data_IF_622922382514
#
_entry.id   IF_622922382514
#
_cell.length_a   1.000
_cell.length_b   1.000
_cell.length_c   1.000
_cell.angle_alpha   90.00
_cell.angle_beta   90.00
_cell.angle_gamma   90.00
#
_symmetry.space_group_name_H-M   'P 1'
#
loop_
_entity.id
_entity.type
_entity.pdbx_description
1 polymer ?
#
# COMPACT_ATOMS: atom_id res chain seq x y z
N UNK A 1 -6.35 3.14 20.93
CA UNK A 1 -7.67 2.34 20.49
C UNK A 1 -6.88 1.29 19.98
N UNK A 2 -7.04 -0.05 20.30
CA UNK A 2 -6.57 -0.89 18.87
C UNK A 2 -7.63 -1.13 18.34
N UNK A 3 -7.17 -1.78 17.04
CA UNK A 3 -7.86 -2.07 15.96
C UNK A 3 -9.03 -3.11 16.31
N UNK A 4 -9.00 -3.90 16.95
CA UNK A 4 -9.91 -4.89 17.58
C UNK A 4 -11.39 -4.63 18.53
N UNK A 5 -11.04 -3.47 19.30
CA UNK A 5 -11.93 -2.93 20.00
C UNK A 5 -12.61 -1.98 18.96
N UNK A 6 -12.06 -0.98 18.01
CA UNK A 6 -12.98 -0.08 17.32
C UNK A 6 -14.09 -1.55 15.96
N UNK A 7 -13.23 -2.57 15.72
CA UNK A 7 -13.81 -3.61 14.70
C UNK A 7 -14.94 -4.07 15.65
N UNK A 8 -15.25 -3.83 16.83
CA UNK A 8 -16.35 -4.67 17.95
C UNK A 8 -17.38 -3.85 17.34
N UNK A 9 -17.22 -2.25 17.84
CA UNK A 9 -18.04 -1.38 17.52
C UNK A 9 -18.38 -1.50 15.97
N UNK A 10 -18.56 -1.56 15.05
CA UNK A 10 -18.38 -1.42 13.79
C UNK A 10 -19.58 -2.43 13.61
N UNK A 11 -19.53 -4.40 14.54
CA UNK A 11 -20.26 -4.94 14.65
C UNK A 11 -21.44 -4.99 15.64
N UNK A 12 -21.86 -3.69 16.15
CA UNK A 12 -22.50 -3.61 17.12
C UNK A 12 -23.99 -2.90 16.49
N UNK A 13 -24.89 -3.73 16.58
CA UNK A 13 -26.21 -2.86 16.25
C UNK A 13 -26.59 -2.34 16.80
N UNK A 14 -26.65 -2.11 18.00
CA UNK A 14 -27.24 -0.85 18.55
C UNK A 14 -26.70 0.52 18.37
N UNK A 15 -25.57 0.46 17.78
CA UNK A 15 -24.52 1.96 17.35
C UNK A 15 -25.89 2.46 15.97
N UNK A 16 -26.02 3.78 16.06
CA UNK A 16 -26.02 4.35 14.71
C UNK A 16 -25.01 4.07 13.38
N UNK A 17 -26.08 3.45 12.47
CA UNK A 17 -25.05 3.27 11.14
C UNK A 17 -23.57 3.71 11.32
N UNK A 18 -23.99 5.45 11.09
CA UNK A 18 -23.14 6.57 10.21
C UNK A 18 -22.05 6.33 11.72
N UNK A 19 -22.17 6.26 12.80
CA UNK A 19 -21.16 6.06 13.85
C UNK A 19 -20.34 4.65 13.53
N UNK A 20 -20.76 3.51 13.46
CA UNK A 20 -20.16 2.59 12.84
C UNK A 20 -19.51 2.37 11.60
N UNK A 21 -19.54 3.63 10.50
CA UNK A 21 -18.90 3.99 9.34
C UNK A 21 -17.56 4.13 9.98
N UNK A 22 -18.17 5.36 10.45
CA UNK A 22 -17.00 6.17 11.66
C UNK A 22 -16.03 5.11 11.91
N UNK A 23 -16.29 4.20 12.52
CA UNK A 23 -15.74 3.20 13.49
C UNK A 23 -14.75 2.46 12.60
N UNK A 24 -15.58 1.64 11.23
CA UNK A 24 -14.91 1.48 10.16
C UNK A 24 -13.19 1.79 9.30
N UNK A 25 -13.77 3.11 9.09
CA UNK A 25 -12.72 4.50 8.81
C UNK A 25 -11.81 4.40 9.93
N UNK A 26 -11.65 4.71 11.09
CA UNK A 26 -11.10 4.43 12.33
C UNK A 26 -10.32 3.19 12.23
N UNK A 27 -10.56 2.13 11.93
CA UNK A 27 -9.72 0.77 11.62
C UNK A 27 -9.02 0.84 10.15
N UNK A 28 -9.36 1.41 9.39
CA UNK A 28 -8.44 1.55 8.23
C UNK A 28 -7.57 2.87 8.62
N UNK A 29 -7.79 3.83 9.63
CA UNK A 29 -6.71 4.82 9.28
C UNK A 29 -5.76 4.13 10.66
N UNK A 30 -6.01 3.28 11.44
CA UNK A 30 -5.20 2.01 11.75
C UNK A 30 -4.12 1.40 11.04
N UNK A 31 -4.81 0.82 10.02
CA UNK A 31 -4.41 -0.51 9.31
C UNK A 31 -3.44 0.33 7.76
N UNK A 32 -4.43 0.99 6.94
CA UNK A 32 -4.12 1.88 5.75
C UNK A 32 -3.36 1.11 4.82
N UNK A 33 -3.35 -0.39 4.27
CA UNK A 33 -2.66 -1.24 3.86
C UNK A 33 -1.83 -0.56 1.90
N UNK A 34 -2.73 0.40 1.52
CA UNK A 34 -2.33 1.05 0.34
C UNK A 34 -2.76 2.84 0.53
N UNK A 35 -2.74 2.95 1.59
CA UNK A 35 -3.29 4.49 1.70
C UNK A 35 -4.62 4.54 2.46
N UNK A 36 -5.18 5.66 3.06
CA UNK A 36 -6.67 5.64 3.48
C UNK A 36 -7.68 5.63 2.71
N UNK A 37 -7.58 6.59 1.36
CA UNK A 37 -8.82 6.77 0.41
C UNK A 37 -8.73 5.32 -0.11
N UNK A 38 -7.78 4.79 -0.86
CA UNK A 38 -7.52 3.98 -1.63
C UNK A 38 -7.99 2.53 -0.75
N UNK A 39 -7.79 2.83 0.46
CA UNK A 39 -8.22 1.56 1.16
C UNK A 39 -9.45 1.51 0.72
N UNK A 40 -10.44 2.80 1.45
CA UNK A 40 -11.63 2.60 1.47
C UNK A 40 -12.23 2.55 0.00
N UNK A 41 -11.89 3.31 -0.78
CA UNK A 41 -11.81 2.84 -1.93
C UNK A 41 -11.94 1.42 -2.62
N UNK A 42 -11.05 0.55 -2.48
CA UNK A 42 -10.85 -1.37 -2.46
C UNK A 42 -12.09 -1.62 -1.76
N UNK A 43 -12.34 -1.06 -0.38
CA UNK A 43 -13.31 -1.96 0.52
C UNK A 43 -15.36 -1.82 -0.25
N UNK A 44 -15.09 -0.30 -0.87
CA UNK A 44 -15.99 -0.10 -1.49
C UNK A 44 -16.60 -1.25 -2.88
N UNK A 45 -15.36 -1.40 -3.26
CA UNK A 45 -15.54 -2.08 -4.57
C UNK A 45 -15.50 -3.49 -4.40
N UNK A 46 -14.86 -4.10 -3.18
CA UNK A 46 -15.62 -5.34 -2.83
C UNK A 46 -16.31 -5.50 -2.23
N UNK A 47 -17.17 -4.61 -1.13
CA UNK A 47 -17.99 -4.98 -0.27
C UNK A 47 -19.27 -4.46 -0.92
N UNK A 48 -19.40 -3.34 -1.60
CA UNK A 48 -20.47 -2.38 -2.11
C UNK A 48 -20.49 -1.25 -0.80
N UNK A 49 -21.79 -0.65 -1.03
CA UNK A 49 -21.48 1.03 -0.98
C UNK A 49 -21.98 0.90 0.81
N UNK A 50 -21.01 0.47 1.74
CA UNK A 50 -20.76 0.53 3.40
C UNK A 50 -21.43 1.61 3.65
N UNK A 51 -21.77 2.75 3.27
CA UNK A 51 -21.76 3.93 3.68
C UNK A 51 -23.76 4.22 3.97
N UNK A 52 -24.17 3.23 2.85
CA UNK A 52 -25.73 2.77 2.74
C UNK A 52 -26.24 1.70 3.47
N UNK A 53 -25.46 0.60 3.28
CA UNK A 53 -26.14 -0.38 3.30
C UNK A 53 -25.32 -1.51 4.73
N UNK A 54 -25.89 -1.59 5.70
CA UNK A 54 -25.21 -2.70 7.03
C UNK A 54 -24.22 -3.56 6.57
N UNK A 55 -25.06 -4.90 5.59
CA UNK A 55 -24.64 -5.60 5.24
C UNK A 55 -22.86 -5.31 4.39
N UNK A 56 -23.06 -4.47 3.19
CA UNK A 56 -21.86 -4.10 3.04
C UNK A 56 -20.77 -3.46 4.01
N UNK A 57 -21.06 -2.63 5.21
CA UNK A 57 -20.44 -2.49 6.24
C UNK A 57 -19.85 -3.52 6.91
N UNK A 58 -20.32 -4.68 7.20
CA UNK A 58 -19.81 -5.92 8.02
C UNK A 58 -19.25 -6.89 6.67
N UNK A 59 -19.42 -6.84 5.46
CA UNK A 59 -18.61 -7.41 4.29
C UNK A 59 -17.02 -6.78 4.05
N UNK A 60 -16.98 -5.41 4.75
CA UNK A 60 -16.25 -4.25 4.07
C UNK A 60 -15.32 -4.82 5.55
N UNK A 61 -15.74 -4.52 7.12
CA UNK A 61 -14.46 -5.04 7.98
C UNK A 61 -14.64 -5.96 7.86
N UNK A 62 -14.93 -7.32 7.25
CA UNK A 62 -14.35 -9.17 7.08
C UNK A 62 -13.38 -8.89 6.25
N UNK A 63 -13.19 -7.93 4.79
CA UNK A 63 -12.20 -7.74 3.74
C UNK A 63 -11.23 -7.66 4.70
N UNK A 64 -11.39 -6.43 5.16
CA UNK A 64 -9.88 -5.76 5.85
C UNK A 64 -9.47 -6.27 6.79
N UNK A 65 -10.04 -7.18 7.51
CA UNK A 65 -10.04 -8.17 8.48
C UNK A 65 -8.52 -9.17 7.94
N UNK A 66 -9.80 -9.97 6.70
CA UNK A 66 -8.87 -10.82 6.29
C UNK A 66 -7.63 -10.84 5.80
N UNK A 67 -7.36 -9.18 5.39
CA UNK A 67 -6.47 -8.84 4.52
C UNK A 67 -4.94 -8.63 5.98
N UNK A 68 -5.77 -7.81 6.71
CA UNK A 68 -5.01 -7.67 8.27
C UNK A 68 -4.51 -9.16 9.28
N UNK A 69 -5.02 -9.73 8.72
CA UNK A 69 -4.82 -11.54 9.58
C UNK A 69 -3.50 -11.75 8.59
N UNK A 70 -3.54 -11.75 7.21
CA UNK A 70 -2.51 -12.13 6.07
C UNK A 70 -1.49 -11.40 6.34
N UNK A 71 -1.74 -9.96 6.96
CA UNK A 71 -0.29 -9.09 6.84
C UNK A 71 -0.06 -9.67 8.53
N UNK A 72 -0.45 -10.15 9.83
CA UNK A 72 0.15 -10.79 10.52
C UNK A 72 0.96 -11.44 10.77
N UNK A 73 0.18 -12.82 9.20
CA UNK A 73 1.05 -13.88 8.99
C UNK A 73 2.08 -13.50 8.15
N UNK A 74 2.46 -12.70 7.43
CA UNK A 74 3.70 -11.83 7.25
C UNK A 74 4.49 -11.49 7.81
N UNK A 75 4.20 -10.98 9.10
CA UNK A 75 5.09 -10.74 9.95
C UNK A 75 5.48 -11.84 10.81
N UNK A 76 4.97 -12.84 11.50
CA UNK A 76 5.59 -13.53 11.69
C UNK A 76 6.04 -14.44 11.36
N UNK A 77 6.22 -15.02 10.07
CA UNK A 77 7.00 -15.51 8.91
C UNK A 77 8.31 -14.85 8.81
N UNK A 78 8.30 -13.60 8.28
CA UNK A 78 9.47 -12.29 8.59
C UNK A 78 10.32 -12.36 10.02
N UNK A 79 9.84 -12.63 11.12
CA UNK A 79 10.77 -12.39 12.25
C UNK A 79 10.44 -14.28 12.54
N UNK A 80 10.47 -15.55 12.26
CA UNK A 80 10.62 -16.44 11.92
C UNK A 80 12.07 -16.54 11.61
N UNK A 81 12.03 -16.23 9.92
CA UNK A 81 13.41 -16.34 9.19
C UNK A 81 14.63 -15.57 9.53
N UNK A 82 13.98 -14.19 10.24
CA UNK A 82 15.11 -13.24 10.85
C UNK A 82 15.64 -13.69 12.02
N UNK A 83 14.85 -14.96 13.02
CA UNK A 83 15.38 -15.26 14.13
C UNK A 83 16.35 -16.31 13.58
N UNK A 84 15.81 -17.09 12.60
CA UNK A 84 16.79 -18.28 11.45
C UNK A 84 18.12 -17.70 11.30
N UNK A 85 18.24 -16.58 10.87
CA UNK A 85 19.59 -16.10 10.11
C UNK A 85 20.37 -15.25 11.40
N UNK A 86 19.65 -14.72 12.07
CA UNK A 86 20.37 -14.39 12.82
C UNK A 86 21.20 -15.57 13.88
N UNK A 87 20.57 -16.64 14.22
CA UNK A 87 21.22 -17.45 14.73
C UNK A 87 22.03 -17.91 13.42
N UNK A 88 22.47 -17.80 12.21
CA UNK A 88 23.20 -18.32 11.52
C UNK A 88 24.31 -17.11 11.05
N UNK A 89 24.38 -15.88 12.49
CA UNK A 89 25.19 -14.94 12.37
C UNK A 89 24.66 -13.76 10.97
N UNK A 90 23.88 -14.09 10.44
CA UNK A 90 23.47 -12.59 9.46
C UNK A 90 22.43 -12.15 9.92
N UNK A 91 23.31 -11.21 10.90
CA UNK A 91 22.19 -9.99 11.67
C UNK A 91 21.69 -8.51 11.34
N UNK A 92 22.55 -8.58 9.89
CA UNK A 92 22.01 -7.36 9.18
C UNK A 92 20.86 -8.03 8.02
N UNK A 93 19.42 -7.67 8.11
CA UNK A 93 18.56 -7.70 6.71
C UNK A 93 19.08 -7.27 5.31
N UNK A 94 19.15 -8.04 4.57
CA UNK A 94 19.62 -8.01 3.49
C UNK A 94 18.46 -7.20 2.82
N UNK A 95 19.41 -5.99 1.91
CA UNK A 95 18.97 -4.81 1.17
C UNK A 95 17.68 -5.09 0.27
N UNK A 96 17.57 -6.36 -0.17
CA UNK A 96 16.62 -6.66 -0.81
C UNK A 96 15.38 -7.41 -0.40
N UNK A 97 15.86 -7.81 0.55
CA UNK A 97 14.43 -8.16 1.78
C UNK A 97 12.99 -7.62 1.98
N UNK A 98 12.51 -7.82 2.06
CA UNK A 98 10.69 -6.46 1.92
C UNK A 98 10.83 -7.00 3.45
N UNK A 99 10.50 -5.70 4.35
CA UNK A 99 10.10 -5.78 5.39
C UNK A 99 8.76 -5.00 6.09
N UNK A 100 7.69 -6.15 6.14
CA UNK A 100 6.52 -5.93 6.30
C UNK A 100 5.89 -5.08 7.48
N UNK A 101 6.73 -4.78 8.66
CA UNK A 101 6.95 -3.61 9.69
C UNK A 101 7.55 -2.10 8.70
N UNK A 102 8.25 -2.06 8.02
CA UNK A 102 8.65 -0.60 7.27
C UNK A 102 7.53 -0.18 6.30
N UNK A 103 7.19 -1.28 5.48
CA UNK A 103 5.89 -1.47 4.15
C UNK A 103 4.93 -1.86 4.32
N UNK A 104 3.89 -1.92 4.61
CA UNK A 104 2.50 -1.91 3.98
C UNK A 104 2.11 -2.15 2.55
N UNK A 105 1.03 -2.84 2.58
CA UNK A 105 0.46 -3.59 0.94
C UNK A 105 -0.61 -4.30 1.86
N UNK A 106 -1.64 -4.76 0.86
CA UNK A 106 -2.71 -4.80 0.23
C UNK A 106 -2.68 -6.67 1.13
N UNK A 107 -2.11 -7.05 1.80
CA UNK A 107 -1.60 -8.35 2.34
C UNK A 107 -3.11 -9.39 1.79
N UNK A 108 -2.34 -10.90 1.72
CA UNK A 108 -3.21 -11.71 1.34
C UNK A 108 -3.81 -11.48 -0.83
N UNK A 109 -3.35 -10.43 -1.19
CA UNK A 109 -3.60 -9.99 -2.57
C UNK A 109 -2.89 -8.50 -2.90
N UNK A 110 -1.34 -8.98 -2.63
CA UNK A 110 -0.61 -7.23 -2.94
C UNK A 110 -0.88 -7.16 -4.34
N UNK A 111 -0.66 -7.69 -5.02
CA UNK A 111 -0.72 -7.34 -6.89
C UNK A 111 -2.40 -6.32 -6.96
N UNK A 112 -3.63 -7.15 -6.86
CA UNK A 112 -4.63 -6.42 -6.60
C UNK A 112 -4.74 -4.91 -5.99
N UNK A 113 -4.17 -4.99 -4.74
CA UNK A 113 -4.15 -4.16 -3.75
C UNK A 113 -3.79 -2.72 -4.16
N UNK A 114 -2.34 -2.83 -4.82
CA UNK A 114 -1.46 -2.62 -5.89
C UNK A 114 -1.90 -1.74 -7.21
N UNK A 115 -2.60 -2.45 -7.47
CA UNK A 115 -3.25 -1.95 -8.82
C UNK A 115 -4.32 -1.13 -8.38
N UNK A 116 -5.15 -1.34 -7.84
CA UNK A 116 -6.22 -0.52 -7.44
C UNK A 116 -5.81 0.88 -7.16
N UNK A 117 -4.44 0.47 -6.10
CA UNK A 117 -4.10 1.66 -5.38
C UNK A 117 -3.72 2.67 -6.63
N UNK A 118 -3.17 2.01 -7.69
CA UNK A 118 -2.61 3.00 -8.75
C UNK A 118 -3.66 3.41 -9.67
N UNK A 119 -4.81 2.75 -10.30
CA UNK A 119 -6.34 2.96 -10.44
C UNK A 119 -6.67 4.57 -9.77
N UNK A 120 -6.75 4.13 -8.83
CA UNK A 120 -7.41 5.11 -7.81
C UNK A 120 -6.19 6.28 -7.65
N UNK A 121 -5.03 6.24 -7.93
CA UNK A 121 -4.08 7.67 -7.88
C UNK A 121 -4.41 8.68 -9.11
N UNK A 122 -4.56 7.45 -10.41
CA UNK A 122 -4.83 8.26 -11.63
C UNK A 122 -5.83 9.05 -11.62
N UNK A 123 -7.20 8.18 -11.37
CA UNK A 123 -8.51 8.63 -11.53
C UNK A 123 -8.86 9.87 -10.80
N UNK A 124 -8.18 10.12 -9.97
CA UNK A 124 -8.18 11.29 -8.81
C UNK A 124 -7.19 12.57 -9.05
N UNK A 125 -6.49 12.19 -10.23
CA UNK A 125 -5.56 13.57 -11.02
C UNK A 125 -4.56 13.73 -9.30
N UNK A 126 -4.35 12.28 -8.51
CA UNK A 126 -3.20 12.45 -7.18
C UNK A 126 -2.38 12.48 -7.64
N UNK A 127 -1.72 12.00 -8.67
CA UNK A 127 -0.46 12.48 -9.26
C UNK A 127 -0.16 13.73 -9.11
N UNK A 128 -0.07 14.63 -8.70
CA UNK A 128 0.96 16.09 -9.36
C UNK A 128 2.01 15.61 -10.01
N UNK A 129 1.87 15.43 -11.15
CA UNK A 129 2.46 14.38 -12.18
C UNK A 129 3.38 15.84 -12.90
N UNK A 130 4.39 16.61 -11.31
CA UNK A 130 4.93 18.12 -11.47
C UNK A 130 5.55 18.22 -12.94
N UNK A 131 4.24 19.28 -14.09
CA UNK A 131 4.51 19.70 -15.01
C UNK A 131 6.50 20.49 -15.02
N UNK A 132 7.21 19.33 -15.78
CA UNK A 132 8.92 19.38 -15.54
C UNK A 132 9.38 18.39 -15.00
N UNK A 133 9.07 17.64 -14.41
CA UNK A 133 9.65 16.64 -13.74
C UNK A 133 9.81 15.71 -14.35
N UNK A 134 11.07 15.64 -14.78
CA UNK A 134 11.42 13.96 -16.06
C UNK A 134 11.12 12.67 -14.88
N UNK A 135 11.44 12.73 -13.81
CA UNK A 135 11.32 11.52 -13.27
C UNK A 135 10.21 11.34 -12.70
N UNK A 136 9.27 12.01 -12.61
CA UNK A 136 7.95 11.72 -12.26
C UNK A 136 7.08 11.38 -14.34
N UNK A 137 7.50 12.05 -15.01
CA UNK A 137 7.11 11.28 -16.45
C UNK A 137 7.75 10.66 -16.84
N UNK A 138 8.89 9.65 -16.34
CA UNK A 138 9.23 8.44 -16.31
C UNK A 138 8.10 7.82 -15.48
N UNK A 139 7.93 7.68 -14.16
CA UNK A 139 7.24 6.76 -13.13
C UNK A 139 6.26 6.98 -13.99
N UNK A 140 5.45 8.45 -14.32
CA UNK A 140 3.83 8.05 -14.99
C UNK A 140 4.00 7.06 -15.93
N UNK A 141 5.18 6.91 -16.60
CA UNK A 141 4.83 5.88 -18.18
C UNK A 141 4.74 4.40 -17.52
N UNK A 142 5.55 3.87 -16.24
CA UNK A 142 5.51 2.75 -15.54
C UNK A 142 4.36 2.47 -15.28
N UNK A 143 3.65 3.65 -14.98
CA UNK A 143 2.61 3.41 -14.05
C UNK A 143 1.37 2.93 -15.16
N UNK A 144 1.57 3.60 -16.32
CA UNK A 144 0.60 3.61 -17.29
C UNK A 144 0.81 2.03 -18.18
N UNK A 145 2.06 1.83 -18.06
CA UNK A 145 2.50 0.40 -18.75
C UNK A 145 2.06 -1.05 -17.66
N UNK A 146 2.25 -0.53 -16.87
CA UNK A 146 1.57 -1.34 -15.47
C UNK A 146 0.18 -1.88 -15.09
N UNK A 147 -0.75 -0.96 -15.46
CA UNK A 147 -2.19 -0.91 -15.58
C UNK A 147 -2.36 -1.60 -16.75
N UNK A 148 -1.55 -1.21 -17.96
CA UNK A 148 -2.25 -1.77 -19.12
C UNK A 148 -2.01 -2.95 -19.69
N UNK A 149 -0.83 -3.55 -18.68
CA UNK A 149 -0.82 -4.66 -18.76
C UNK A 149 -1.19 -5.86 -17.51
N UNK A 150 -1.81 -5.23 -16.49
CA UNK A 150 -2.41 -5.62 -15.30
C UNK A 150 -1.14 -6.36 -14.52
N UNK A 151 -0.40 -5.50 -14.15
CA UNK A 151 0.37 -5.97 -13.46
C UNK A 151 2.36 -5.84 -14.15
N UNK A 152 2.06 -7.04 -14.63
CA UNK A 152 3.69 -7.29 -15.27
C UNK A 152 4.36 -6.07 -16.38
N UNK A 153 5.61 -5.66 -16.34
CA UNK A 153 6.19 -4.93 -16.68
C UNK A 153 7.53 -5.92 -18.10
N UNK A 154 7.55 -5.00 -18.54
CA UNK A 154 8.70 -5.65 -19.91
C UNK A 154 9.91 -5.16 -19.04
N UNK A 155 11.37 -6.03 -19.38
CA UNK A 155 12.67 -5.58 -19.26
C UNK A 155 12.96 -3.33 -19.47
N UNK A 156 12.52 -3.23 -20.36
CA UNK A 156 12.76 -1.80 -20.11
C UNK A 156 12.15 -0.83 -19.32
N UNK A 157 10.91 -1.26 -18.51
CA UNK A 157 9.77 -0.68 -17.86
C UNK A 157 10.68 -0.93 -16.32
N UNK A 158 10.95 -1.92 -16.33
CA UNK A 158 11.83 -2.15 -14.91
C UNK A 158 13.31 -1.57 -14.99
N UNK A 159 14.08 -1.46 -15.79
CA UNK A 159 14.99 -0.44 -15.59
C UNK A 159 14.56 0.62 -15.55
N UNK A 160 13.67 1.22 -16.41
CA UNK A 160 12.98 2.54 -15.88
C UNK A 160 12.23 3.14 -14.28
N UNK A 161 11.78 2.15 -14.25
CA UNK A 161 11.51 2.07 -12.95
C UNK A 161 12.61 2.10 -11.53
N UNK A 162 13.52 1.42 -11.69
CA UNK A 162 14.70 0.70 -10.99
C UNK A 162 15.28 2.19 -10.47
N UNK A 163 15.28 3.28 -12.16
CA UNK A 163 16.34 4.26 -12.16
C UNK A 163 15.51 5.60 -11.66
N UNK A 164 14.07 5.54 -11.98
CA UNK A 164 13.26 6.54 -10.85
C UNK A 164 13.84 6.52 -9.53
N UNK A 165 13.69 5.14 -9.12
CA UNK A 165 13.55 4.77 -7.66
C UNK A 165 14.62 5.07 -7.34
N UNK A 166 15.77 5.19 -7.40
CA UNK A 166 17.06 5.65 -7.50
C UNK A 166 17.48 7.03 -7.11
N UNK A 167 16.99 7.54 -8.30
CA UNK A 167 17.03 8.66 -8.37
C UNK A 167 15.73 10.14 -7.03
N UNK A 168 14.76 9.23 -6.85
CA UNK A 168 13.89 9.90 -5.88
C UNK A 168 14.35 9.46 -4.52
N UNK A 169 15.51 7.90 -4.33
CA UNK A 169 16.20 8.18 -2.97
C UNK A 169 17.16 9.16 -2.90
N UNK A 170 17.49 9.36 -3.79
CA UNK A 170 19.05 10.40 -3.66
C UNK A 170 18.45 11.94 -3.72
N UNK A 171 17.26 12.37 -3.62
CA UNK A 171 16.35 13.11 -3.29
C UNK A 171 15.90 13.32 -2.06
N UNK A 172 15.89 12.50 -1.31
CA UNK A 172 16.38 12.40 -0.04
C UNK A 172 17.05 12.14 0.65
N UNK A 173 17.36 13.53 0.95
CA UNK A 173 18.82 13.61 2.43
C UNK A 173 17.87 13.94 3.48
N UNK A 174 18.09 13.80 4.64
CA UNK A 174 18.14 14.51 5.57
C UNK A 174 18.16 15.94 5.48
N UNK A 175 18.87 16.68 4.60
CA UNK A 175 18.84 17.88 4.43
C UNK A 175 17.61 18.58 3.95
N UNK A 176 17.24 17.87 2.75
CA UNK A 176 15.95 17.98 1.61
C UNK A 176 14.99 18.60 3.04
N UNK A 177 14.86 17.72 4.08
CA UNK A 177 13.53 18.12 4.88
C UNK A 177 13.56 19.65 5.18
N UNK A 178 14.43 20.25 5.63
CA UNK A 178 15.07 21.60 6.25
C UNK A 178 14.86 22.36 5.08
N UNK A 179 15.13 22.21 3.85
CA UNK A 179 15.63 23.12 3.13
C UNK A 179 13.90 22.98 1.95
N UNK A 180 13.25 22.07 1.99
CA UNK A 180 11.94 22.30 1.52
C UNK A 180 11.17 21.15 1.59
N UNK A 181 10.38 20.99 2.34
CA UNK A 181 9.24 19.75 3.19
C UNK A 181 8.83 20.10 2.24
N UNK A 182 8.01 20.74 1.19
CA UNK A 182 6.97 20.21 0.51
C UNK A 182 7.80 19.32 -0.92
N UNK A 183 8.92 19.55 -1.28
CA UNK A 183 9.52 18.82 -2.37
C UNK A 183 10.03 17.17 -1.73
N UNK A 184 10.14 17.11 -0.07
CA UNK A 184 10.29 16.23 0.08
C UNK A 184 9.22 15.05 0.75
N UNK A 185 8.23 15.87 0.76
CA UNK A 185 6.58 15.16 0.74
C UNK A 185 6.90 14.68 -0.84
N UNK A 186 6.66 15.77 -1.68
CA UNK A 186 6.28 14.88 -3.08
C UNK A 186 7.03 13.96 -3.26
N UNK A 187 8.98 13.97 -2.89
CA UNK A 187 9.67 12.71 -3.67
C UNK A 187 8.82 11.39 -2.45
N UNK A 188 8.47 11.66 -1.31
CA UNK A 188 7.67 10.59 -0.68
C UNK A 188 6.75 9.83 -1.48
N UNK A 189 5.61 10.63 -1.80
CA UNK A 189 4.60 10.31 -2.31
C UNK A 189 4.77 9.64 -3.98
N UNK A 190 5.70 9.71 -4.83
CA UNK A 190 6.47 9.17 -5.73
C UNK A 190 6.73 8.12 -5.57
N UNK A 191 7.49 7.62 -4.49
CA UNK A 191 8.62 6.31 -4.27
C UNK A 191 7.19 5.57 -3.79
N UNK A 192 6.00 5.92 -3.57
CA UNK A 192 4.89 5.41 -2.69
C UNK A 192 4.47 4.69 -4.15
N UNK A 193 4.07 5.86 -5.18
CA UNK A 193 3.60 5.43 -5.90
C UNK A 193 4.99 4.25 -6.73
N UNK A 194 5.69 4.11 -7.04
CA UNK A 194 6.83 3.44 -7.59
C UNK A 194 6.86 2.09 -6.64
N UNK A 195 6.52 2.28 -5.74
CA UNK A 195 6.80 1.03 -4.78
C UNK A 195 5.06 0.12 -5.33
N UNK A 196 4.28 0.75 -5.19
CA UNK A 196 3.03 0.18 -5.86
C UNK A 196 3.12 -0.34 -7.14
N UNK A 197 3.93 -0.05 -8.38
CA UNK A 197 4.23 -0.43 -9.18
C UNK A 197 5.12 -1.74 -9.18
N UNK A 198 6.12 -1.80 -8.08
CA UNK A 198 6.88 -2.75 -7.78
C UNK A 198 6.34 -4.02 -7.29
N UNK A 199 5.04 -3.67 -6.75
CA UNK A 199 3.92 -4.48 -6.21
C UNK A 199 3.24 -5.13 -7.17
N UNK A 200 2.62 -4.77 -7.92
CA UNK A 200 2.09 -4.85 -9.08
C UNK A 200 2.68 -5.80 -10.35
N UNK A 201 3.89 -5.33 -10.39
CA UNK A 201 4.86 -5.86 -11.17
C UNK A 201 5.44 -7.27 -10.67
N UNK A 202 5.72 -7.51 -9.37
CA UNK A 202 6.29 -8.87 -9.02
C UNK A 202 5.50 -9.65 -8.82
N UNK A 203 5.91 -10.61 -9.78
CA UNK A 203 5.98 -12.12 -10.04
C UNK A 203 5.08 -12.07 -8.64
N UNK A 204 3.89 -12.83 -8.86
CA UNK A 204 3.13 -13.63 -7.51
C UNK A 204 4.12 -14.55 -7.17
N UNK A 205 4.91 -14.77 -6.27
CA UNK A 205 5.05 -15.49 -5.61
C UNK A 205 4.26 -16.33 -4.58
N UNK A 206 3.69 -17.61 -5.95
CA UNK A 206 2.31 -18.27 -5.10
C UNK A 206 3.20 -19.07 -4.25
N UNK A 207 3.09 -19.18 -3.00
CA UNK A 207 3.25 -20.04 -2.33
C UNK A 207 3.30 -21.20 -2.20
N UNK A 208 4.09 -21.72 -2.41
CA UNK A 208 4.11 -23.44 -1.91
C UNK A 208 3.72 -23.95 -1.04
#
# INVERSE_FOLDING_TARGET
MSFNTIARKVRDAELPHGLRVARLRSCVQLYRPIGFHATLSLLEAKAGRFSRDEGALLRALGVLEASRAAWHAELRAFDEARSAAKGQGERRPRQAERNPYRELWWSGAPREGALHALTFLVRRRWVPMTAGDPVAGDLERCVAACLASGGPLGPEQHHLLADCVRRLRERQTPAAWADDTAAFFRTQDLLRVARHVEIAAAECVSGA
#
